data_IF_678222695335
#
_entry.id   IF_678222695335
#
_cell.length_a   1.000
_cell.length_b   1.000
_cell.length_c   1.000
_cell.angle_alpha   90.00
_cell.angle_beta   90.00
_cell.angle_gamma   90.00
#
_symmetry.space_group_name_H-M   'P 1'
#
loop_
_entity.id
_entity.type
_entity.pdbx_description
1 polymer ?
#
# COMPACT_ATOMS: atom_id res chain seq x y z
N UNK A 1 -13.62 7.19 -35.72
CA UNK A 1 -12.64 7.42 -35.39
C UNK A 1 -12.24 7.19 -33.91
N UNK A 2 -12.38 5.76 -33.50
CA UNK A 2 -12.52 5.47 -31.98
C UNK A 2 -12.31 3.71 -32.24
N UNK A 3 -10.92 2.99 -32.25
CA UNK A 3 -10.57 2.04 -32.22
C UNK A 3 -8.92 1.65 -31.76
N UNK A 4 -8.04 2.55 -31.64
CA UNK A 4 -7.02 2.08 -31.19
C UNK A 4 -6.82 2.14 -30.16
N UNK A 5 -7.41 2.07 -28.53
CA UNK A 5 -7.14 2.52 -27.37
C UNK A 5 -7.54 1.02 -26.66
N UNK A 6 -8.49 0.02 -27.90
CA UNK A 6 -8.93 -0.94 -27.13
C UNK A 6 -8.34 -2.94 -27.74
N UNK A 7 -7.34 -2.09 -28.59
CA UNK A 7 -6.74 -2.58 -29.58
C UNK A 7 -5.47 -3.16 -28.97
N UNK A 8 -5.07 -2.43 -28.76
CA UNK A 8 -4.09 -2.36 -27.85
C UNK A 8 -3.46 -3.30 -26.39
N UNK A 9 -4.55 -3.28 -25.61
CA UNK A 9 -4.53 -3.80 -24.27
C UNK A 9 -4.78 -5.73 -24.72
N UNK A 10 -5.22 -5.81 -25.72
CA UNK A 10 -5.18 -6.95 -26.32
C UNK A 10 -4.12 -7.70 -26.43
N UNK A 11 -3.39 -7.29 -26.90
CA UNK A 11 -1.61 -7.92 -27.86
C UNK A 11 -0.72 -7.60 -26.85
N UNK A 12 -0.88 -7.12 -25.52
CA UNK A 12 -0.13 -7.07 -24.25
C UNK A 12 0.24 -8.27 -23.04
N UNK A 13 -0.63 -9.75 -23.28
CA UNK A 13 -1.35 -10.11 -22.30
C UNK A 13 -0.28 -11.45 -23.10
N UNK A 14 0.98 -11.13 -22.22
CA UNK A 14 1.74 -12.62 -22.66
C UNK A 14 1.22 -13.78 -21.89
N UNK A 15 0.92 -14.76 -22.78
CA UNK A 15 0.02 -15.87 -22.54
C UNK A 15 0.88 -16.64 -21.00
N UNK A 16 0.54 -16.41 -19.88
CA UNK A 16 1.47 -16.56 -18.80
C UNK A 16 0.59 -17.91 -18.34
N UNK A 17 1.86 -19.11 -18.45
CA UNK A 17 1.53 -20.36 -18.08
C UNK A 17 1.57 -20.41 -16.30
N UNK A 18 0.58 -20.47 -15.52
CA UNK A 18 0.38 -20.83 -14.26
C UNK A 18 0.39 -22.30 -13.78
N UNK A 19 1.00 -22.59 -13.07
CA UNK A 19 0.96 -24.26 -12.41
C UNK A 19 -0.20 -24.47 -11.31
N UNK A 20 -1.45 -25.13 -11.78
CA UNK A 20 -2.00 -25.78 -10.70
C UNK A 20 -1.97 -26.10 -9.59
N UNK A 21 -0.19 -26.87 -9.51
CA UNK A 21 0.39 -27.19 -8.03
C UNK A 21 0.89 -26.30 -6.96
N UNK A 22 1.21 -24.96 -8.07
CA UNK A 22 2.32 -24.01 -7.54
C UNK A 22 1.24 -23.06 -6.26
N UNK A 23 1.51 -22.89 -4.85
CA UNK A 23 1.26 -22.20 -3.96
C UNK A 23 0.82 -20.40 -4.54
N UNK A 24 -0.18 -19.79 -3.90
CA UNK A 24 -0.72 -18.35 -4.51
C UNK A 24 0.37 -17.57 -4.28
N UNK A 25 1.41 -17.60 -3.12
CA UNK A 25 2.48 -17.00 -3.05
C UNK A 25 3.14 -16.58 -4.14
N UNK A 26 3.81 -17.32 -4.98
CA UNK A 26 4.52 -17.94 -6.23
C UNK A 26 3.44 -17.45 -7.25
N UNK A 27 2.63 -18.06 -7.56
CA UNK A 27 1.43 -17.32 -8.51
C UNK A 27 1.21 -15.71 -8.59
N UNK A 28 1.53 -14.86 -7.39
CA UNK A 28 1.47 -13.53 -7.48
C UNK A 28 2.88 -13.26 -7.69
N UNK A 29 3.59 -13.47 -7.62
CA UNK A 29 4.77 -13.34 -8.10
C UNK A 29 5.24 -13.44 -9.94
N UNK A 30 4.77 -14.25 -10.01
CA UNK A 30 4.47 -14.33 -11.70
C UNK A 30 3.24 -12.99 -12.10
N UNK A 31 2.52 -13.21 -11.64
CA UNK A 31 1.21 -12.10 -12.09
C UNK A 31 1.92 -10.83 -12.34
N UNK A 32 2.70 -10.32 -10.76
CA UNK A 32 3.67 -9.08 -10.69
C UNK A 32 4.27 -8.96 -11.82
N UNK A 33 5.47 -9.59 -12.14
CA UNK A 33 6.09 -9.55 -13.38
C UNK A 33 5.45 -8.91 -14.51
N UNK A 34 4.21 -9.33 -14.87
CA UNK A 34 3.39 -8.46 -15.92
C UNK A 34 2.36 -7.90 -15.44
N UNK A 35 3.25 -6.14 -14.60
CA UNK A 35 2.60 -5.46 -13.80
C UNK A 35 0.86 -4.74 -14.42
N UNK A 36 0.33 -5.47 -15.44
CA UNK A 36 -0.90 -5.41 -15.88
C UNK A 36 -1.77 -6.44 -15.05
N UNK A 37 -1.44 -7.50 -14.74
CA UNK A 37 -2.48 -8.62 -14.51
C UNK A 37 -2.95 -8.08 -12.69
N UNK A 38 -1.79 -8.08 -12.13
CA UNK A 38 -1.78 -8.04 -10.30
C UNK A 38 -0.53 -7.88 -9.97
N UNK A 39 -1.41 -6.68 -8.88
CA UNK A 39 -0.19 -5.48 -7.96
C UNK A 39 -0.94 -5.87 -6.36
N UNK A 40 -0.30 -5.31 -5.66
CA UNK A 40 -0.68 -5.35 -3.69
C UNK A 40 -1.83 -4.73 -3.66
N UNK A 41 -2.70 -4.64 -4.52
CA UNK A 41 -4.55 -3.89 -4.62
C UNK A 41 -5.25 -4.52 -4.99
N UNK A 42 -4.86 -6.43 -5.62
CA UNK A 42 -5.18 -7.25 -5.59
C UNK A 42 -5.24 -8.28 -5.20
N UNK A 43 -6.75 -8.92 -4.06
CA UNK A 43 -6.22 -10.90 -3.50
C UNK A 43 -6.75 -11.34 -4.50
N UNK A 44 -6.21 -12.70 -4.16
CA UNK A 44 -7.39 -13.99 -4.54
C UNK A 44 -8.33 -13.82 -3.72
N UNK A 45 -9.28 -14.77 -4.98
CA UNK A 45 -10.91 -15.19 -3.93
C UNK A 45 -10.92 -16.78 -4.32
N UNK A 46 -11.29 -16.82 -3.38
CA UNK A 46 -11.87 -18.50 -2.91
C UNK A 46 -12.90 -18.35 -4.05
N UNK A 47 -13.18 -20.23 -4.30
CA UNK A 47 -14.55 -20.56 -4.93
C UNK A 47 -15.94 -20.04 -4.84
N UNK A 48 -15.69 -19.54 -3.12
CA UNK A 48 -17.32 -18.43 -3.03
C UNK A 48 -16.84 -17.06 -2.93
N UNK A 49 -16.19 -16.70 -4.27
CA UNK A 49 -15.63 -15.07 -3.69
C UNK A 49 -15.24 -14.45 -2.72
N UNK A 50 -14.78 -14.96 -1.47
CA UNK A 50 -14.22 -14.40 -0.56
C UNK A 50 -12.76 -14.15 -0.67
N UNK A 51 -12.42 -13.65 -0.12
CA UNK A 51 -10.86 -12.85 0.42
C UNK A 51 -10.14 -13.76 0.69
N UNK A 52 -8.43 -14.35 0.11
CA UNK A 52 -7.80 -14.86 1.00
C UNK A 52 -6.75 -14.15 1.43
N UNK A 53 -6.46 -14.30 2.59
CA UNK A 53 -5.21 -13.00 3.54
C UNK A 53 -3.70 -13.34 2.91
N UNK A 54 -3.42 -12.79 2.81
CA UNK A 54 -1.84 -12.45 2.13
C UNK A 54 -1.14 -13.39 2.72
N UNK A 55 -1.13 -13.73 4.06
CA UNK A 55 -0.59 -14.73 5.22
C UNK A 55 -1.13 -16.28 4.91
N UNK A 56 -1.84 -16.34 3.83
CA UNK A 56 -2.45 -17.65 3.71
C UNK A 56 -1.81 -17.91 2.81
N UNK A 57 -1.53 -17.47 1.59
CA UNK A 57 -1.03 -17.55 0.21
C UNK A 57 -0.23 -18.65 -0.01
N UNK A 58 0.62 -18.43 0.85
CA UNK A 58 1.96 -19.38 1.33
C UNK A 58 1.24 -20.96 1.74
N UNK A 59 0.15 -20.94 2.29
CA UNK A 59 0.18 -22.56 2.07
C UNK A 59 -1.13 -22.80 1.11
N UNK A 60 -2.00 -22.17 0.42
CA UNK A 60 -2.84 -22.34 -0.55
C UNK A 60 -2.35 -22.81 -1.95
N UNK A 61 -2.91 -24.12 -2.64
CA UNK A 61 -2.27 -24.22 -4.07
C UNK A 61 -3.27 -23.72 -5.01
N UNK A 62 -3.00 -23.14 -6.32
CA UNK A 62 -4.00 -22.59 -7.26
C UNK A 62 -4.91 -23.67 -7.55
N UNK A 63 -4.55 -24.30 -7.74
CA UNK A 63 -6.25 -25.79 -7.94
C UNK A 63 -6.88 -25.72 -6.97
N UNK A 64 -6.92 -25.14 -5.66
CA UNK A 64 -8.46 -25.14 -4.77
C UNK A 64 -8.64 -23.73 -4.85
N UNK A 65 -8.32 -22.93 -6.02
CA UNK A 65 -9.58 -21.59 -5.77
C UNK A 65 -9.56 -21.45 -7.24
N UNK A 66 -8.97 -22.13 -8.07
CA UNK A 66 -9.37 -21.85 -9.75
C UNK A 66 -10.46 -22.82 -10.19
N UNK A 67 -11.62 -22.03 -10.72
CA UNK A 67 -12.50 -22.27 -10.99
C UNK A 67 -12.54 -23.28 -12.25
N UNK A 68 -13.15 -24.40 -12.07
CA UNK A 68 -12.49 -25.69 -12.82
C UNK A 68 -13.02 -25.85 -14.24
N UNK A 69 -14.29 -25.32 -14.36
CA UNK A 69 -15.68 -25.18 -15.51
C UNK A 69 -15.02 -24.22 -16.31
N UNK A 70 -14.82 -23.24 -15.90
CA UNK A 70 -14.26 -21.51 -17.19
C UNK A 70 -12.80 -21.66 -17.01
N UNK A 71 -11.81 -22.61 -15.70
CA UNK A 71 -10.70 -22.70 -15.88
C UNK A 71 -9.88 -20.88 -15.41
N UNK A 72 -10.89 -20.49 -14.69
CA UNK A 72 -10.61 -19.07 -14.50
C UNK A 72 -10.54 -19.03 -13.30
N UNK A 73 -8.97 -17.77 -13.03
CA UNK A 73 -8.63 -17.63 -11.49
C UNK A 73 -9.25 -15.89 -11.35
N UNK A 74 -10.06 -16.16 -9.97
CA UNK A 74 -10.81 -14.55 -9.73
C UNK A 74 -9.76 -13.84 -8.99
N UNK A 75 -9.60 -12.47 -9.24
CA UNK A 75 -9.24 -11.59 -8.64
C UNK A 75 -10.17 -10.53 -7.55
N UNK A 76 -9.87 -10.23 -6.57
CA UNK A 76 -11.09 -9.31 -5.91
C UNK A 76 -10.08 -7.96 -5.54
N UNK A 77 -10.84 -6.67 -5.66
CA UNK A 77 -10.07 -5.58 -4.59
C UNK A 77 -9.98 -5.61 -3.24
N UNK A 78 -9.43 -5.49 -3.03
CA UNK A 78 -9.17 -5.55 -1.30
C UNK A 78 -10.26 -4.94 -0.89
N UNK A 79 -10.44 -5.11 0.89
CA UNK A 79 -11.61 -4.21 1.48
C UNK A 79 -10.51 -3.19 1.64
N UNK A 80 -10.61 -1.65 1.80
CA UNK A 80 -10.20 -0.73 1.73
C UNK A 80 -9.43 -0.48 3.70
N UNK A 81 -10.73 -1.10 4.31
CA UNK A 81 -10.71 -1.13 5.78
C UNK A 81 -8.95 -2.11 5.77
N UNK A 82 -8.45 -3.05 4.90
CA UNK A 82 -7.55 -3.63 4.87
C UNK A 82 -6.34 -3.03 4.87
N UNK A 83 -6.02 -2.11 3.98
CA UNK A 83 -5.01 -0.79 3.61
C UNK A 83 -5.08 -0.17 4.73
N UNK A 84 -5.79 0.38 5.09
CA UNK A 84 -5.90 1.26 6.45
C UNK A 84 -5.31 0.90 7.66
N UNK A 85 -6.16 -0.59 7.87
CA UNK A 85 -5.72 -1.10 8.64
C UNK A 85 -4.16 -1.88 9.14
N UNK A 86 -3.81 -2.04 8.02
CA UNK A 86 -2.14 -2.48 7.41
C UNK A 86 -0.96 -1.48 7.40
N UNK A 87 -1.47 -0.20 7.25
CA UNK A 87 -0.64 0.73 6.74
C UNK A 87 -1.49 1.66 8.19
N UNK A 88 -1.87 1.36 9.17
CA UNK A 88 -2.38 2.44 9.92
C UNK A 88 -2.14 3.50 9.70
N UNK A 89 -3.06 4.20 8.81
CA UNK A 89 -3.42 5.45 8.23
C UNK A 89 -4.22 6.34 9.63
N UNK A 90 -4.58 5.58 10.15
CA UNK A 90 -5.51 6.72 11.43
C UNK A 90 -4.12 7.31 12.16
N UNK A 91 -3.17 6.82 12.56
CA UNK A 91 -2.09 7.07 13.58
C UNK A 91 -0.90 8.08 12.80
N UNK A 92 -0.90 8.88 13.57
CA UNK A 92 0.26 10.12 13.37
C UNK A 92 1.31 9.23 13.11
N UNK A 93 2.35 10.32 12.93
CA UNK A 93 4.33 10.05 12.67
C UNK A 93 4.82 10.82 13.09
N UNK A 94 5.61 10.84 13.80
CA UNK A 94 6.67 12.21 14.24
C UNK A 94 7.43 12.20 13.20
N UNK A 95 8.16 13.40 13.39
CA UNK A 95 9.36 13.90 12.24
C UNK A 95 10.14 12.47 12.35
N UNK A 96 10.93 11.61 12.77
CA UNK A 96 10.95 10.75 12.33
C UNK A 96 10.41 9.37 12.00
N UNK A 97 9.69 9.55 11.84
CA UNK A 97 8.34 8.63 11.11
C UNK A 97 7.87 7.32 11.99
N UNK A 98 8.37 7.73 13.55
CA UNK A 98 7.98 6.16 14.02
C UNK A 98 6.58 6.95 14.19
N UNK A 99 6.05 5.60 14.02
CA UNK A 99 4.50 5.79 14.09
C UNK A 99 3.93 6.16 15.66
N UNK A 100 3.01 7.06 16.06
CA UNK A 100 2.15 7.57 17.32
C UNK A 100 1.46 6.11 17.83
N UNK A 101 1.75 6.03 19.21
CA UNK A 101 0.79 5.03 19.76
C UNK A 101 -0.28 4.71 20.20
N UNK A 102 -1.27 5.93 19.94
CA UNK A 102 -2.36 6.14 19.33
C UNK A 102 -2.89 6.45 18.57
N UNK A 103 -4.51 6.34 17.80
CA UNK A 103 -5.11 6.91 16.59
C UNK A 103 -5.37 8.09 16.95
N UNK A 104 -4.80 9.27 16.08
CA UNK A 104 -5.43 10.75 16.41
C UNK A 104 -6.96 10.89 15.57
N UNK A 105 -6.69 10.10 14.23
CA UNK A 105 -8.21 10.46 13.43
C UNK A 105 -8.84 8.68 13.27
N UNK A 106 -9.85 9.40 12.88
CA UNK A 106 -11.21 7.88 12.49
C UNK A 106 -10.95 8.24 10.93
N UNK A 107 -10.83 7.36 10.17
CA UNK A 107 -11.26 7.60 8.95
C UNK A 107 -12.69 7.52 8.36
N UNK A 108 -13.61 7.84 8.13
CA UNK A 108 -14.89 8.36 8.29
C UNK A 108 -15.48 7.82 6.46
N UNK A 109 -14.74 7.89 5.86
CA UNK A 109 -14.76 7.81 4.37
C UNK A 109 -13.64 7.89 3.64
N UNK A 110 -13.26 7.59 2.11
CA UNK A 110 -12.35 7.34 1.37
C UNK A 110 -12.83 7.82 -0.24
N UNK A 111 -12.59 8.46 -1.28
CA UNK A 111 -12.31 8.72 -2.37
C UNK A 111 -10.88 7.56 -3.06
N UNK A 112 -11.00 6.74 -4.17
CA UNK A 112 -9.95 6.17 -4.32
C UNK A 112 -10.38 6.69 -5.95
N UNK A 113 -8.75 6.68 -6.70
CA UNK A 113 -8.70 7.11 -7.73
C UNK A 113 -7.18 5.87 -8.60
N UNK A 114 -7.32 4.99 -10.02
CA UNK A 114 -6.86 3.76 -10.02
C UNK A 114 -5.37 5.09 -11.11
N UNK A 115 -4.66 4.61 -10.78
CA UNK A 115 -3.19 5.65 -11.42
C UNK A 115 -2.79 4.55 -12.88
N UNK A 116 -2.99 4.88 -13.69
CA UNK A 116 -2.17 4.24 -14.96
C UNK A 116 -1.22 4.60 -15.95
N UNK A 117 -0.44 5.58 -14.38
CA UNK A 117 0.29 6.54 -15.41
C UNK A 117 1.81 5.69 -15.42
N UNK A 118 3.00 6.48 -16.18
CA UNK A 118 4.01 5.42 -16.17
C UNK A 118 4.63 5.73 -15.21
N UNK A 119 5.83 4.93 -14.76
CA UNK A 119 6.58 4.93 -13.61
C UNK A 119 7.34 6.74 -13.43
N UNK A 120 7.70 6.87 -12.23
CA UNK A 120 8.39 8.09 -12.36
C UNK A 120 9.27 7.97 -11.53
N UNK A 121 10.72 8.52 -12.37
CA UNK A 121 11.83 8.46 -11.33
C UNK A 121 12.06 9.42 -10.87
N UNK A 122 13.13 9.69 -9.71
CA UNK A 122 12.83 10.65 -8.73
C UNK A 122 14.77 10.75 -8.31
N UNK A 123 15.39 11.40 -8.84
CA UNK A 123 16.68 11.74 -8.71
C UNK A 123 16.82 12.36 -7.13
N UNK A 124 17.30 11.87 -5.55
CA UNK A 124 17.19 12.43 -4.27
C UNK A 124 18.26 12.46 -4.10
N UNK A 125 19.38 13.54 -3.47
CA UNK A 125 20.61 13.98 -2.55
C UNK A 125 20.24 13.51 -1.56
N UNK A 126 20.47 12.61 -0.78
CA UNK A 126 20.87 12.14 0.26
C UNK A 126 21.83 13.11 1.29
N UNK A 127 22.35 14.40 0.79
CA UNK A 127 23.01 14.53 1.66
C UNK A 127 22.25 16.14 2.18
N UNK A 128 21.09 16.74 1.10
CA UNK A 128 20.37 17.89 1.56
C UNK A 128 18.82 17.03 1.80
N UNK A 129 18.57 16.07 1.43
CA UNK A 129 17.49 15.12 1.73
C UNK A 129 16.54 14.69 3.01
N UNK A 130 17.74 15.15 3.90
CA UNK A 130 17.38 14.35 4.92
C UNK A 130 16.36 14.02 5.85
N UNK A 131 14.84 14.53 5.12
CA UNK A 131 13.71 14.05 5.63
C UNK A 131 12.91 13.86 4.32
N UNK A 132 13.50 13.91 2.82
CA UNK A 132 12.67 13.08 1.94
C UNK A 132 13.67 11.60 1.87
N UNK A 133 14.66 11.28 2.74
CA UNK A 133 14.92 9.76 2.55
C UNK A 133 14.76 8.98 3.32
N UNK A 134 13.86 9.80 4.98
CA UNK A 134 13.20 9.05 5.26
C UNK A 134 11.42 8.26 5.03
N UNK A 135 10.90 9.98 4.17
CA UNK A 135 9.74 9.04 3.33
C UNK A 135 9.60 7.69 2.47
N UNK A 136 11.00 7.66 1.73
CA UNK A 136 11.46 6.41 1.21
C UNK A 136 11.38 5.10 2.19
N UNK A 137 11.41 5.70 3.14
CA UNK A 137 11.62 4.41 4.29
C UNK A 137 10.01 3.79 4.87
N UNK A 138 9.44 4.34 4.39
CA UNK A 138 7.74 3.70 4.85
C UNK A 138 7.22 2.66 3.31
N UNK A 139 8.29 2.15 2.65
CA UNK A 139 8.40 0.88 1.77
C UNK A 139 8.99 0.36 2.52
N UNK A 140 8.46 -1.32 3.16
CA UNK A 140 9.13 -1.96 3.89
C UNK A 140 10.38 -2.71 3.25
N UNK A 141 10.13 -2.56 2.09
CA UNK A 141 10.77 -3.45 1.27
C UNK A 141 12.35 -3.24 0.52
N UNK A 142 12.57 -1.78 1.10
CA UNK A 142 13.98 -1.08 1.23
C UNK A 142 15.12 -1.30 1.86
N UNK A 143 16.22 -2.13 1.80
CA UNK A 143 17.65 -2.84 2.14
C UNK A 143 18.00 -2.22 2.76
N UNK A 144 18.33 -1.63 3.65
CA UNK A 144 18.69 -0.45 4.57
C UNK A 144 20.56 -0.58 3.95
N UNK A 145 20.83 -1.88 4.01
CA UNK A 145 22.41 -2.57 4.13
C UNK A 145 23.45 -2.22 2.91
N UNK A 146 22.55 -1.81 1.91
CA UNK A 146 23.57 -0.74 0.85
C UNK A 146 23.61 0.12 0.67
N UNK A 147 24.33 0.47 1.61
CA UNK A 147 24.98 2.03 1.76
C UNK A 147 26.20 1.62 0.84
N UNK A 148 26.01 2.44 -0.31
CA UNK A 148 27.35 2.92 -1.41
C UNK A 148 27.37 4.36 -1.21
N UNK A 149 28.64 4.62 -0.89
CA UNK A 149 29.43 6.26 -0.62
C UNK A 149 28.54 7.08 -1.78
N UNK A 150 27.88 6.87 -2.68
CA UNK A 150 27.26 7.90 -3.82
C UNK A 150 26.20 8.88 -3.10
N UNK A 151 26.02 10.24 -3.65
CA UNK A 151 25.51 11.01 -2.29
C UNK A 151 23.86 10.84 -2.84
N UNK A 152 23.54 10.13 -3.97
CA UNK A 152 22.12 9.98 -4.58
C UNK A 152 21.99 8.78 -4.56
N UNK A 153 20.31 8.75 -4.61
CA UNK A 153 19.63 7.66 -4.46
C UNK A 153 18.65 8.13 -5.54
N UNK A 154 18.15 7.04 -6.23
CA UNK A 154 16.86 6.91 -7.30
C UNK A 154 15.81 6.20 -6.67
N UNK A 155 14.87 7.13 -6.98
CA UNK A 155 13.41 6.11 -6.51
C UNK A 155 12.62 5.87 -7.68
N UNK A 156 12.08 4.96 -7.60
CA UNK A 156 11.14 4.73 -9.18
C UNK A 156 10.13 4.53 -8.45
N UNK A 157 8.97 5.34 -9.01
CA UNK A 157 7.18 5.23 -8.39
C UNK A 157 6.66 4.44 -9.02
N UNK A 158 5.87 3.78 -8.88
CA UNK A 158 4.79 2.52 -9.52
C UNK A 158 3.79 2.91 -8.74
N UNK A 159 2.56 4.46 -9.11
CA UNK A 159 1.61 5.03 -8.37
C UNK A 159 0.88 4.28 -9.18
N UNK A 160 -0.03 3.21 -7.80
CA UNK A 160 -1.20 2.48 -8.56
C UNK A 160 -2.50 2.91 -8.42
N UNK A 161 -2.64 3.52 -6.92
CA UNK A 161 -4.25 4.09 -6.53
C UNK A 161 -3.46 5.51 -6.18
N UNK A 162 -4.57 6.94 -5.76
CA UNK A 162 -4.66 7.74 -4.87
C UNK A 162 -5.54 7.27 -3.93
N UNK A 163 -5.32 8.10 -2.44
CA UNK A 163 -6.43 7.43 -1.56
C UNK A 163 -6.57 9.00 -0.77
N UNK A 164 -7.92 9.13 -0.97
CA UNK A 164 -8.43 10.23 -0.13
C UNK A 164 -9.39 10.13 0.99
N UNK A 165 -9.13 10.80 1.65
CA UNK A 165 -9.58 10.72 3.28
C UNK A 165 -10.48 11.47 3.25
N UNK A 166 -11.50 11.13 3.97
CA UNK A 166 -12.35 11.94 5.09
C UNK A 166 -11.97 11.57 6.52
N UNK A 167 -11.59 12.43 7.64
CA UNK A 167 -11.04 12.39 8.96
C UNK A 167 -11.82 12.59 9.73
N UNK A 168 -12.52 12.17 10.95
CA UNK A 168 -13.13 12.92 12.35
C UNK A 168 -11.89 12.28 12.88
N UNK A 169 -11.38 14.01 14.01
CA UNK A 169 -10.90 13.05 14.91
C UNK A 169 -10.96 13.23 15.97
N UNK A 170 -9.72 11.95 16.93
CA UNK A 170 -10.52 10.91 17.72
C UNK A 170 -11.07 11.32 18.80
N UNK A 171 -12.28 11.13 19.99
CA UNK A 171 -12.39 12.28 21.08
C UNK A 171 -11.26 12.44 22.15
N UNK A 172 -10.81 11.00 21.98
CA UNK A 172 -9.33 11.17 23.01
C UNK A 172 -8.30 11.76 22.28
N UNK A 173 -8.15 12.18 21.76
CA UNK A 173 -6.98 13.56 21.14
C UNK A 173 -7.45 14.46 21.23
N UNK A 174 -8.75 14.79 20.93
CA UNK A 174 -9.48 16.06 21.11
C UNK A 174 -9.41 16.65 22.48
N UNK A 175 -9.47 15.15 23.65
CA UNK A 175 -9.68 15.81 25.12
C UNK A 175 -8.14 16.54 25.11
N UNK A 176 -6.80 15.55 25.15
CA UNK A 176 -5.44 15.71 25.25
C UNK A 176 -5.29 17.22 24.76
N UNK A 177 -5.58 17.39 23.62
CA UNK A 177 -5.56 18.92 23.17
C UNK A 177 -6.03 20.14 23.86
N UNK A 178 -6.80 19.85 24.11
CA UNK A 178 -8.02 20.82 25.31
C UNK A 178 -7.20 20.96 26.76
N UNK A 179 -6.92 19.75 26.95
CA UNK A 179 -6.35 19.66 28.31
C UNK A 179 -4.63 20.55 28.53
N UNK A 180 -4.02 20.44 27.31
CA UNK A 180 -2.86 21.19 26.71
C UNK A 180 -2.94 22.75 26.47
N UNK A 181 -4.40 23.37 26.06
CA UNK A 181 -4.28 24.29 25.79
C UNK A 181 -4.90 24.66 27.06
N UNK A 182 -5.52 24.26 27.82
CA UNK A 182 -6.58 24.96 29.51
C UNK A 182 -5.01 24.40 30.43
N UNK A 183 -3.79 23.88 30.10
CA UNK A 183 -2.56 24.14 30.95
C UNK A 183 -1.96 25.39 31.30
N UNK A 184 -2.00 26.30 29.88
CA UNK A 184 -0.96 26.94 29.24
C UNK A 184 0.71 26.51 28.98
N UNK A 185 0.52 25.28 29.06
CA UNK A 185 2.19 24.90 29.26
C UNK A 185 2.47 24.16 27.78
N UNK A 186 3.59 24.69 27.10
CA UNK A 186 3.80 24.18 25.78
C UNK A 186 4.50 22.68 25.63
N UNK A 187 4.75 22.09 26.77
CA UNK A 187 5.81 21.14 26.92
C UNK A 187 4.32 19.67 26.89
N UNK A 188 3.05 19.95 26.88
CA UNK A 188 2.21 19.28 26.92
C UNK A 188 1.80 19.02 25.53
N UNK A 189 2.11 19.90 24.68
CA UNK A 189 1.57 19.29 23.33
C UNK A 189 2.25 18.74 22.60
N UNK A 190 4.07 18.65 23.08
CA UNK A 190 5.02 17.97 22.77
C UNK A 190 4.53 15.72 22.86
N UNK A 191 4.43 16.16 24.15
CA UNK A 191 3.70 14.71 24.77
C UNK A 191 2.60 14.45 23.96
N UNK A 192 1.52 15.12 23.56
CA UNK A 192 0.66 14.69 22.14
C UNK A 192 0.92 13.83 21.23
N UNK A 193 1.85 14.82 20.47
CA UNK A 193 2.59 14.53 18.99
C UNK A 193 3.70 13.22 19.31
N UNK A 194 3.43 12.82 20.02
CA UNK A 194 4.81 11.26 20.61
C UNK A 194 3.76 10.04 20.93
N UNK A 195 2.20 10.58 21.32
CA UNK A 195 1.31 9.96 21.47
C UNK A 195 0.61 9.48 20.54
N UNK A 196 -0.01 10.61 19.65
CA UNK A 196 -1.03 10.76 18.85
C UNK A 196 -0.58 10.65 17.27
#
# INVERSE_FOLDING_TARGET
MKHASHELILERLSSLELNLHDKLSNIREKLKKDNDIMNDTLSFANSSMTEIAREDEKEIILKEIIDAENNTLYLIEPDYDFLINKLKLEYGHTISLDRANKKAFKITGYDITEIADAPKCTEINLKEGQFMEKDIFLFEDIDTNKRTNNSTCTVIEYSKVSLKFKTEPNPEFIKAVKDAIESKDPRKFRKITEEF
#
